data_IF_521862255826
#
_entry.id   IF_521862255826
#
_cell.length_a   1.000
_cell.length_b   1.000
_cell.length_c   1.000
_cell.angle_alpha   90.00
_cell.angle_beta   90.00
_cell.angle_gamma   90.00
#
_symmetry.space_group_name_H-M   'P 1'
#
loop_
_entity.id
_entity.type
_entity.pdbx_description
1 polymer ?
#
# COMPACT_ATOMS: atom_id res chain seq x y z
N UNK A 1 20.06 15.65 -1.64
CA UNK A 1 19.39 14.64 -0.91
C UNK A 1 18.70 15.65 -0.28
N UNK A 2 17.17 16.25 -0.25
CA UNK A 2 16.31 16.70 0.45
C UNK A 2 16.14 16.92 1.40
N UNK A 3 16.64 17.22 2.97
CA UNK A 3 16.36 16.67 4.11
C UNK A 3 14.75 17.19 4.36
N UNK A 4 13.60 16.30 4.77
CA UNK A 4 11.87 16.32 5.50
C UNK A 4 11.96 17.49 6.60
N UNK A 5 11.38 18.50 6.39
CA UNK A 5 11.40 19.66 7.30
C UNK A 5 11.61 18.63 8.77
N UNK A 6 12.15 18.96 10.13
CA UNK A 6 11.96 18.10 11.18
C UNK A 6 10.53 18.15 11.75
N UNK A 7 9.99 19.32 11.40
CA UNK A 7 8.32 19.57 11.73
C UNK A 7 7.02 18.71 11.34
N UNK A 8 7.28 18.05 10.03
CA UNK A 8 6.53 17.16 9.53
C UNK A 8 6.69 15.84 9.86
N UNK A 9 8.20 15.55 10.53
CA UNK A 9 8.52 14.80 11.24
C UNK A 9 8.11 14.31 12.95
N UNK A 10 8.10 15.65 13.20
CA UNK A 10 7.27 15.86 14.88
C UNK A 10 5.78 15.59 14.73
N UNK A 11 4.96 15.87 13.62
CA UNK A 11 3.15 15.73 13.66
C UNK A 11 3.29 14.15 13.09
N UNK A 12 4.29 13.73 12.29
CA UNK A 12 3.74 12.29 12.39
C UNK A 12 4.03 11.45 13.55
N UNK A 13 4.95 11.97 14.65
CA UNK A 13 5.17 11.03 15.40
C UNK A 13 4.14 11.15 16.79
N UNK A 14 3.50 12.33 16.56
CA UNK A 14 2.44 12.75 17.26
C UNK A 14 1.00 12.13 17.29
N UNK A 15 0.59 11.86 15.65
CA UNK A 15 -0.26 11.11 15.49
C UNK A 15 0.01 9.38 15.74
N UNK A 16 1.09 9.38 15.53
CA UNK A 16 1.43 7.59 16.46
C UNK A 16 1.18 7.58 17.67
N UNK A 17 1.56 8.48 18.40
CA UNK A 17 1.58 8.49 20.06
C UNK A 17 0.35 8.80 20.51
N UNK A 18 -0.91 8.90 19.81
CA UNK A 18 -2.10 9.22 20.24
C UNK A 18 -2.91 8.28 19.58
N UNK A 19 -2.24 7.17 18.79
CA UNK A 19 -2.92 6.08 17.99
C UNK A 19 -2.89 4.56 19.13
N UNK A 20 -1.79 5.14 20.53
CA UNK A 20 -1.12 3.94 21.51
C UNK A 20 -1.63 4.17 22.82
N UNK A 21 -2.92 4.92 23.06
CA UNK A 21 -3.67 4.24 24.39
C UNK A 21 -4.48 3.06 23.87
N UNK A 22 -3.64 2.19 24.40
CA UNK A 22 -4.58 0.84 24.67
C UNK A 22 -3.04 0.02 25.61
N UNK A 23 -3.46 -0.50 27.05
CA UNK A 23 -2.47 -0.57 28.08
C UNK A 23 -2.20 -1.95 27.44
N UNK A 24 -0.74 -2.51 27.72
CA UNK A 24 0.31 -3.01 27.75
C UNK A 24 0.11 -4.28 27.77
N UNK A 25 0.04 -5.73 27.07
CA UNK A 25 -0.01 -6.91 27.34
C UNK A 25 0.22 -7.73 26.05
N UNK A 26 2.32 -7.43 25.79
CA UNK A 26 2.99 -8.27 24.69
C UNK A 26 4.39 -8.23 25.61
N UNK A 27 4.28 -8.99 26.77
CA UNK A 27 5.81 -9.72 27.29
C UNK A 27 5.45 -11.01 26.27
N UNK A 28 6.51 -11.38 25.67
CA UNK A 28 6.66 -12.37 24.51
C UNK A 28 7.22 -12.33 22.89
N UNK A 29 7.44 -11.34 22.79
CA UNK A 29 7.67 -11.47 21.32
C UNK A 29 9.25 -11.95 20.72
N UNK A 30 9.31 -12.89 20.48
CA UNK A 30 10.64 -13.89 20.05
C UNK A 30 11.05 -12.97 19.34
N UNK A 31 12.32 -12.12 19.09
CA UNK A 31 12.75 -11.31 18.24
C UNK A 31 13.04 -12.58 17.06
N UNK A 32 12.52 -13.07 15.94
CA UNK A 32 12.73 -14.38 14.73
C UNK A 32 13.87 -13.36 14.40
N UNK A 33 14.86 -14.20 14.27
CA UNK A 33 16.44 -13.41 13.51
C UNK A 33 16.16 -12.85 12.13
N UNK A 34 16.88 -11.45 12.02
CA UNK A 34 17.01 -10.91 10.91
C UNK A 34 17.23 -11.57 9.36
N UNK A 35 17.96 -12.38 9.86
CA UNK A 35 18.54 -13.30 8.59
C UNK A 35 17.26 -14.23 8.05
N UNK A 36 16.48 -14.77 8.93
CA UNK A 36 15.01 -15.79 8.58
C UNK A 36 14.07 -15.11 7.69
N UNK A 37 13.78 -13.37 8.02
CA UNK A 37 13.00 -12.95 7.27
C UNK A 37 13.47 -12.37 5.76
N UNK A 38 15.21 -12.30 6.04
CA UNK A 38 15.58 -12.07 4.24
C UNK A 38 15.86 -13.01 3.64
N UNK A 39 16.17 -14.11 4.10
CA UNK A 39 16.03 -15.19 3.43
C UNK A 39 14.61 -15.86 2.76
N UNK A 40 13.51 -15.56 3.48
CA UNK A 40 12.33 -15.82 2.77
C UNK A 40 11.54 -14.97 1.83
N UNK A 41 12.00 -13.23 2.00
CA UNK A 41 12.10 -12.67 1.22
C UNK A 41 12.78 -12.77 -0.17
N UNK A 42 14.24 -13.44 -0.40
CA UNK A 42 15.08 -13.96 -1.06
C UNK A 42 14.02 -14.85 -1.90
N UNK A 43 13.24 -16.35 -1.55
CA UNK A 43 12.92 -16.92 -1.98
C UNK A 43 11.59 -16.95 -2.70
N UNK A 44 10.81 -15.84 -2.40
CA UNK A 44 9.68 -15.35 -3.30
C UNK A 44 9.92 -14.69 -4.68
N UNK A 45 11.20 -14.14 -4.51
CA UNK A 45 11.18 -12.86 -5.61
C UNK A 45 12.56 -14.17 -7.04
N UNK A 46 12.71 -15.31 -6.54
CA UNK A 46 13.29 -16.28 -7.07
C UNK A 46 12.30 -17.18 -8.26
N UNK A 47 10.87 -17.24 -7.65
CA UNK A 47 9.92 -18.05 -7.93
C UNK A 47 8.78 -17.41 -9.19
N UNK A 48 9.14 -16.16 -9.40
CA UNK A 48 8.67 -15.56 -10.64
C UNK A 48 9.17 -15.53 -12.10
N UNK A 49 9.46 -16.52 -12.53
CA UNK A 49 9.23 -16.39 -14.32
C UNK A 49 7.89 -16.70 -14.90
N UNK A 50 7.76 -16.17 -16.24
CA UNK A 50 6.14 -16.57 -16.69
C UNK A 50 6.52 -17.70 -17.80
N UNK A 51 6.02 -19.06 -17.64
CA UNK A 51 5.59 -19.51 -18.50
C UNK A 51 4.47 -19.36 -19.57
N UNK A 52 5.23 -19.10 -20.85
CA UNK A 52 3.71 -19.08 -22.12
C UNK A 52 2.59 -20.20 -21.77
N UNK A 53 1.44 -20.26 -22.05
CA UNK A 53 1.06 -21.37 -22.29
C UNK A 53 -0.69 -20.42 -22.79
N UNK A 54 -1.01 -21.10 -23.84
CA UNK A 54 -2.16 -20.85 -24.35
C UNK A 54 -3.22 -21.20 -23.33
N UNK A 55 -4.09 -20.98 -23.52
CA UNK A 55 -5.84 -21.66 -23.80
C UNK A 55 -6.63 -20.58 -23.97
N UNK A 56 -7.71 -20.36 -25.20
CA UNK A 56 -9.01 -20.79 -25.31
C UNK A 56 -9.69 -21.10 -24.53
N UNK A 57 -10.80 -20.86 -24.01
CA UNK A 57 -12.36 -21.61 -23.35
C UNK A 57 -12.33 -21.69 -21.51
N UNK A 58 -12.31 -21.52 -21.09
CA UNK A 58 -13.13 -21.24 -20.00
C UNK A 58 -14.26 -20.44 -19.14
N UNK A 59 -15.76 -20.87 -19.64
CA UNK A 59 -16.85 -20.27 -19.22
C UNK A 59 -16.93 -20.37 -17.82
N UNK A 60 -17.91 -19.92 -17.20
CA UNK A 60 -19.04 -20.19 -15.81
C UNK A 60 -18.66 -19.65 -14.32
N UNK A 61 -19.85 -18.98 -14.05
CA UNK A 61 -20.53 -18.92 -12.46
C UNK A 61 -19.76 -17.89 -11.81
N UNK A 62 -20.55 -16.49 -11.82
CA UNK A 62 -21.03 -16.64 -10.28
C UNK A 62 -22.58 -15.90 -10.87
N UNK A 63 -23.56 -15.66 -9.99
CA UNK A 63 -25.28 -15.77 -10.30
C UNK A 63 -25.98 -14.00 -9.81
N UNK A 64 -26.21 -13.29 -11.20
CA UNK A 64 -26.97 -12.33 -11.01
C UNK A 64 -28.41 -12.41 -10.71
N UNK A 65 -28.49 -12.60 -9.78
CA UNK A 65 -30.44 -12.12 -9.09
C UNK A 65 -30.81 -10.98 -9.82
N UNK A 66 -31.07 -10.82 -10.86
CA UNK A 66 -32.26 -10.16 -11.47
C UNK A 66 -33.77 -10.19 -11.37
N UNK A 67 -34.64 -9.50 -11.00
CA UNK A 67 -36.06 -8.93 -10.35
C UNK A 67 -36.61 -9.20 -11.22
N UNK A 68 -37.82 -10.32 -11.58
CA UNK A 68 -38.56 -10.02 -12.99
C UNK A 68 -39.57 -9.48 -12.79
N UNK A 69 -39.46 -8.23 -13.75
CA UNK A 69 -41.03 -7.44 -14.21
C UNK A 69 -41.53 -8.13 -15.08
N UNK A 70 -42.57 -8.64 -15.11
CA UNK A 70 -43.34 -8.61 -16.14
C UNK A 70 -43.84 -7.88 -17.04
N UNK A 71 -43.39 -8.12 -18.52
CA UNK A 71 -44.05 -7.05 -19.60
C UNK A 71 -44.47 -8.02 -20.70
N UNK A 72 -45.82 -8.81 -21.04
CA UNK A 72 -46.13 -9.56 -22.06
C UNK A 72 -45.88 -8.91 -23.45
N UNK A 73 -45.17 -9.81 -24.02
CA UNK A 73 -44.81 -9.59 -25.62
C UNK A 73 -46.37 -10.01 -26.48
N UNK A 74 -46.36 -9.05 -27.36
CA UNK A 74 -47.48 -8.50 -28.81
C UNK A 74 -47.02 -9.76 -29.68
N UNK A 75 -46.40 -10.79 -28.82
CA UNK A 75 -46.22 -11.99 -30.37
C UNK A 75 -47.08 -13.25 -30.05
N UNK A 76 -48.32 -13.20 -28.86
CA UNK A 76 -49.50 -13.91 -28.34
C UNK A 76 -50.35 -13.51 -28.87
N UNK A 77 -50.86 -12.63 -29.74
CA UNK A 77 -52.11 -12.01 -29.36
C UNK A 77 -52.50 -12.13 -31.49
N UNK A 78 -51.30 -12.72 -32.33
CA UNK A 78 -51.52 -12.59 -33.87
C UNK A 78 -51.78 -14.23 -33.73
N UNK A 79 -51.46 -15.18 -33.22
CA UNK A 79 -51.99 -16.46 -33.51
C UNK A 79 -53.27 -16.89 -33.16
N UNK A 80 -53.88 -15.78 -32.12
CA UNK A 80 -55.46 -16.77 -31.83
C UNK A 80 -56.47 -15.88 -32.85
N UNK A 81 -56.13 -15.41 -34.32
CA UNK A 81 -56.96 -14.91 -34.94
C UNK A 81 -57.43 -15.67 -36.27
N UNK A 82 -56.91 -16.63 -36.51
CA UNK A 82 -56.90 -17.79 -37.50
C UNK A 82 -57.49 -19.12 -37.26
N UNK A 83 -58.18 -19.46 -36.37
CA UNK A 83 -59.38 -20.37 -36.34
C UNK A 83 -60.95 -20.52 -36.02
N UNK A 84 -62.00 -20.54 -36.57
CA UNK A 84 -62.92 -20.53 -36.48
C UNK A 84 -63.68 -20.52 -37.74
N UNK A 85 -64.20 -22.19 -37.93
CA UNK A 85 -64.83 -22.91 -39.06
C UNK A 85 -65.86 -22.99 -39.31
N UNK A 86 -66.63 -23.26 -40.58
CA UNK A 86 -67.98 -23.95 -40.91
C UNK A 86 -68.73 -23.38 -41.63
N UNK A 87 -68.86 -23.37 -42.73
CA UNK A 87 -69.25 -24.50 -43.45
C UNK A 87 -71.11 -23.88 -44.16
N UNK A 88 -71.08 -24.42 -45.34
CA UNK A 88 -72.21 -24.54 -46.10
C UNK A 88 -73.35 -24.24 -45.70
N UNK A 89 -74.43 -23.14 -47.05
CA UNK A 89 -75.57 -24.36 -47.52
C UNK A 89 -76.24 -23.26 -48.47
N UNK A 90 -76.33 -23.86 -49.61
CA UNK A 90 -77.72 -23.44 -50.81
C UNK A 90 -77.73 -22.09 -51.21
N UNK A 91 -77.57 -22.33 -52.49
CA UNK A 91 -78.61 -21.42 -54.10
C UNK A 91 -79.79 -21.24 -53.31
N UNK A 92 -80.25 -19.63 -54.00
CA UNK A 92 -80.57 -20.02 -55.45
C UNK A 92 -80.63 -19.24 -56.63
N UNK A 93 -80.65 -19.61 -57.86
CA UNK A 93 -81.54 -19.46 -58.79
C UNK A 93 -82.64 -18.87 -59.12
N UNK A 94 -83.33 -18.50 -60.01
CA UNK A 94 -82.71 -18.07 -61.77
C UNK A 94 -84.49 -16.39 -61.55
N UNK A 95 -84.96 -16.09 -62.66
CA UNK A 95 -85.06 -16.66 -63.88
C UNK A 95 -85.62 -15.49 -64.80
N UNK A 96 -85.00 -15.71 -66.12
CA UNK A 96 -86.22 -15.50 -67.22
C UNK A 96 -85.50 -15.72 -68.72
N UNK A 97 -85.70 -16.68 -69.73
CA UNK A 97 -86.98 -17.45 -70.44
C UNK A 97 -87.36 -16.29 -71.41
N UNK A 98 -87.10 -16.47 -72.62
CA UNK A 98 -88.02 -17.23 -73.65
C UNK A 98 -88.82 -15.89 -74.37
N UNK A 99 -88.28 -15.91 -75.96
CA UNK A 99 -89.29 -16.97 -76.96
C UNK A 99 -88.72 -17.23 -78.42
N UNK A 100 -89.09 -18.76 -78.73
CA UNK A 100 -89.31 -18.97 -79.35
C UNK A 100 -90.36 -18.75 -80.08
N UNK A 101 -90.96 -18.18 -81.09
CA UNK A 101 -92.37 -18.40 -81.75
C UNK A 101 -92.00 -19.47 -82.74
N UNK A 102 -92.19 -20.27 -83.00
CA UNK A 102 -93.11 -21.63 -84.24
C UNK A 102 -94.50 -21.21 -84.56
N UNK A 103 -94.90 -20.98 -85.40
CA UNK A 103 -96.06 -21.44 -85.57
C UNK A 103 -96.20 -21.92 -86.86
N UNK A 104 -96.85 -23.28 -86.85
CA UNK A 104 -97.43 -23.82 -87.89
C UNK A 104 -98.90 -22.96 -88.66
N UNK A 105 -98.98 -23.57 -89.48
CA UNK A 105 -100.52 -23.87 -90.25
C UNK A 105 -100.49 -24.22 -91.16
N UNK A 106 -100.70 -25.64 -91.81
CA UNK A 106 -100.85 -25.83 -92.85
C UNK A 106 -102.40 -25.38 -93.64
N UNK A 107 -101.94 -24.81 -95.20
CA UNK A 107 -102.63 -25.71 -95.64
C UNK A 107 -102.72 -25.50 -97.51
N UNK A 108 -102.92 -27.02 -98.00
CA UNK A 108 -102.39 -27.27 -99.14
C UNK A 108 -103.51 -26.23 -100.56
N UNK A 109 -103.07 -25.11 -101.04
CA UNK A 109 -104.17 -24.73 -101.55
C UNK A 109 -103.32 -23.62 -102.76
N UNK A 110 -102.12 -23.62 -102.91
CA UNK A 110 -101.85 -22.10 -104.16
C UNK A 110 -100.86 -22.74 -105.19
N UNK A 111 -100.90 -23.68 -105.94
CA UNK A 111 -99.78 -24.73 -106.70
C UNK A 111 -100.89 -24.23 -108.71
N UNK A 112 -101.31 -23.10 -108.25
CA UNK A 112 -101.94 -21.99 -109.43
C UNK A 112 -101.55 -20.98 -109.39
N UNK A 113 -100.93 -20.51 -108.49
CA UNK A 113 -100.08 -19.51 -108.81
C UNK A 113 -97.99 -19.58 -110.06
N UNK A 114 -97.99 -20.72 -109.63
CA UNK A 114 -96.37 -21.05 -110.33
C UNK A 114 -96.01 -20.71 -111.75
N UNK A 115 -97.44 -20.04 -112.35
CA UNK A 115 -96.88 -19.35 -113.53
C UNK A 115 -96.97 -18.28 -113.86
N UNK A 116 -97.21 -17.01 -112.90
CA UNK A 116 -97.05 -15.65 -113.15
C UNK A 116 -96.02 -14.74 -112.70
N UNK A 117 -94.72 -15.50 -112.24
CA UNK A 117 -93.90 -14.59 -111.65
C UNK A 117 -92.62 -15.05 -112.06
N UNK A 118 -92.17 -15.68 -113.36
CA UNK A 118 -91.34 -16.29 -113.75
C UNK A 118 -90.94 -14.57 -114.76
N UNK A 119 -91.47 -13.40 -114.41
CA UNK A 119 -90.99 -12.38 -115.29
C UNK A 119 -90.61 -11.12 -114.82
N UNK A 120 -90.34 -11.31 -112.99
CA UNK A 120 -89.69 -10.18 -112.17
C UNK A 120 -88.40 -10.73 -111.59
N UNK A 121 -87.83 -11.77 -112.40
CA UNK A 121 -86.42 -12.33 -111.17
C UNK A 121 -85.40 -11.97 -111.83
N UNK A 122 -84.69 -10.83 -112.30
CA UNK A 122 -83.63 -10.19 -112.40
C UNK A 122 -83.35 -8.83 -112.51
N UNK A 123 -84.06 -8.11 -111.25
CA UNK A 123 -83.52 -7.20 -111.12
C UNK A 123 -83.81 -6.87 -109.59
N UNK A 124 -83.94 -7.47 -108.34
CA UNK A 124 -83.46 -7.61 -107.13
C UNK A 124 -82.53 -7.77 -106.59
N UNK A 125 -81.95 -9.39 -107.16
CA UNK A 125 -80.88 -10.16 -106.51
C UNK A 125 -79.29 -9.00 -106.20
N UNK A 126 -79.49 -7.98 -107.32
CA UNK A 126 -78.46 -7.12 -107.46
C UNK A 126 -78.34 -5.89 -106.50
N UNK A 127 -79.58 -5.64 -105.66
CA UNK A 127 -79.50 -4.79 -104.95
C UNK A 127 -79.88 -5.59 -103.20
N UNK A 128 -79.85 -6.55 -103.37
CA UNK A 128 -79.51 -7.40 -101.80
C UNK A 128 -77.77 -7.83 -101.66
N UNK A 129 -76.94 -7.94 -102.44
CA UNK A 129 -75.85 -7.90 -102.77
C UNK A 129 -75.30 -6.93 -102.16
N UNK A 130 -75.57 -6.04 -102.81
CA UNK A 130 -74.88 -4.73 -102.48
C UNK A 130 -75.20 -4.27 -100.90
N UNK A 131 -76.45 -3.96 -100.66
CA UNK A 131 -76.73 -4.45 -98.56
C UNK A 131 -76.37 -4.66 -98.04
N UNK A 132 -75.88 -6.52 -98.69
CA UNK A 132 -74.96 -7.18 -97.24
C UNK A 132 -73.53 -7.37 -97.68
N UNK A 133 -72.80 -6.51 -98.81
CA UNK A 133 -71.40 -5.95 -98.69
C UNK A 133 -71.55 -4.53 -98.33
N UNK A 134 -72.14 -3.76 -97.85
CA UNK A 134 -72.07 -2.88 -97.26
C UNK A 134 -72.05 -2.79 -95.72
N UNK A 135 -73.26 -3.88 -95.28
CA UNK A 135 -73.32 -4.29 -94.23
C UNK A 135 -72.15 -5.26 -93.33
N UNK A 136 -71.97 -6.23 -93.97
CA UNK A 136 -70.32 -7.05 -93.52
C UNK A 136 -68.89 -5.34 -93.72
N UNK A 137 -68.96 -4.73 -94.57
CA UNK A 137 -68.13 -3.43 -94.70
C UNK A 137 -67.96 -2.39 -93.15
N UNK A 138 -69.15 -2.10 -92.67
CA UNK A 138 -69.65 -1.02 -91.59
C UNK A 138 -69.55 -2.04 -90.44
N UNK A 139 -70.01 -3.29 -90.74
CA UNK A 139 -69.72 -4.38 -88.95
C UNK A 139 -67.95 -4.61 -89.09
N UNK A 140 -67.33 -4.80 -90.25
CA UNK A 140 -65.85 -5.20 -90.10
C UNK A 140 -64.87 -3.40 -89.81
N UNK A 141 -65.57 -2.71 -90.22
CA UNK A 141 -65.13 -1.06 -89.39
C UNK A 141 -65.45 -0.68 -88.15
N UNK A 142 -66.68 -1.51 -87.76
CA UNK A 142 -67.29 -1.38 -86.29
C UNK A 142 -66.40 -2.27 -85.45
N UNK A 143 -66.00 -3.50 -85.45
CA UNK A 143 -64.88 -4.30 -85.32
C UNK A 143 -63.74 -3.79 -85.23
N UNK A 144 -63.14 -3.16 -86.09
CA UNK A 144 -62.00 -2.18 -86.14
C UNK A 144 -61.78 -1.29 -85.31
N UNK A 145 -62.93 -0.80 -85.04
CA UNK A 145 -63.11 0.71 -84.14
C UNK A 145 -62.79 -0.01 -82.50
N UNK A 146 -63.97 -1.40 -82.44
CA UNK A 146 -63.51 -1.81 -81.48
C UNK A 146 -61.97 -2.52 -80.67
N UNK A 147 -62.02 -3.31 -81.50
CA UNK A 147 -60.24 -3.91 -81.38
C UNK A 147 -59.37 -2.48 -81.22
N UNK A 148 -59.30 -1.19 -81.81
CA UNK A 148 -58.52 -0.42 -81.46
C UNK A 148 -59.19 0.31 -80.16
N UNK A 149 -59.89 0.10 -79.59
CA UNK A 149 -60.33 0.71 -78.75
C UNK A 149 -59.86 0.02 -76.84
N UNK A 150 -60.77 -1.56 -77.49
CA UNK A 150 -59.95 -3.04 -76.61
C UNK A 150 -57.95 -2.62 -76.48
N UNK A 151 -57.62 -2.58 -77.76
CA UNK A 151 -56.14 -2.39 -77.34
C UNK A 151 -55.52 -1.13 -76.80
N UNK A 152 -56.58 -0.15 -76.90
CA UNK A 152 -56.12 1.19 -76.68
C UNK A 152 -56.10 0.93 -74.72
N UNK A 153 -57.56 0.33 -74.28
CA UNK A 153 -57.66 -0.02 -72.98
C UNK A 153 -56.53 -0.71 -72.38
N UNK A 154 -56.32 -1.66 -73.03
CA UNK A 154 -55.21 -2.51 -72.89
C UNK A 154 -53.60 -1.56 -73.01
N UNK A 155 -53.54 -1.04 -73.61
CA UNK A 155 -52.24 -0.46 -73.99
C UNK A 155 -52.12 0.51 -72.43
N UNK A 156 -53.51 1.00 -72.20
CA UNK A 156 -53.57 1.90 -70.91
C UNK A 156 -53.88 1.29 -69.63
N UNK A 157 -54.10 0.44 -69.82
CA UNK A 157 -54.32 -0.43 -68.02
C UNK A 157 -52.60 -1.02 -67.81
N UNK A 158 -51.88 -1.51 -69.23
CA UNK A 158 -50.38 -1.40 -68.99
C UNK A 158 -49.67 -0.72 -68.92
N UNK A 159 -49.74 0.69 -69.60
CA UNK A 159 -49.21 1.73 -68.79
C UNK A 159 -49.28 2.51 -67.44
N UNK A 160 -50.88 2.12 -66.85
CA UNK A 160 -50.75 2.63 -65.61
C UNK A 160 -49.73 1.11 -64.43
N UNK A 161 -49.85 -0.03 -64.91
CA UNK A 161 -49.31 -1.22 -63.99
C UNK A 161 -47.98 -1.47 -64.39
N UNK A 162 -47.39 -0.21 -65.12
CA UNK A 162 -45.91 -0.31 -65.72
C UNK A 162 -45.30 0.91 -65.15
N UNK A 163 -46.15 1.91 -64.52
CA UNK A 163 -46.31 3.06 -63.67
C UNK A 163 -46.19 3.07 -62.01
N UNK A 164 -47.05 1.89 -61.81
CA UNK A 164 -47.61 1.66 -60.22
C UNK A 164 -45.79 0.62 -60.13
N UNK A 165 -45.53 -0.13 -61.15
CA UNK A 165 -44.40 -0.55 -60.86
C UNK A 165 -43.17 0.02 -60.57
N UNK A 166 -42.73 0.84 -61.49
CA UNK A 166 -42.03 1.97 -61.04
C UNK A 166 -42.05 2.95 -60.06
N UNK A 167 -43.40 3.49 -59.71
CA UNK A 167 -43.31 4.02 -58.12
C UNK A 167 -43.37 2.99 -57.43
N UNK A 168 -43.46 1.41 -57.36
CA UNK A 168 -43.11 0.63 -56.14
C UNK A 168 -41.46 -0.02 -55.78
N UNK A 169 -41.28 0.06 -57.40
CA UNK A 169 -39.63 0.02 -56.85
C UNK A 169 -38.90 0.92 -56.89
N UNK A 170 -39.20 2.71 -57.16
CA UNK A 170 -38.33 3.82 -56.63
C UNK A 170 -38.71 3.47 -54.78
N UNK A 171 -40.14 3.17 -54.33
CA UNK A 171 -40.53 3.38 -52.98
C UNK A 171 -39.27 1.70 -52.32
N UNK A 172 -39.49 1.06 -53.12
CA UNK A 172 -38.35 0.20 -52.32
C UNK A 172 -36.88 0.43 -52.11
N UNK A 173 -36.49 0.93 -53.48
CA UNK A 173 -35.23 1.33 -53.57
C UNK A 173 -35.21 2.53 -52.30
N UNK A 174 -35.51 3.54 -52.10
CA UNK A 174 -35.67 3.95 -50.86
C UNK A 174 -35.52 3.45 -50.04
N UNK A 175 -36.88 2.89 -49.44
CA UNK A 175 -36.71 2.11 -47.85
C UNK A 175 -35.29 1.08 -47.97
N UNK A 176 -34.77 0.63 -49.11
CA UNK A 176 -33.58 -0.17 -48.83
C UNK A 176 -32.30 0.92 -48.76
N UNK A 177 -32.15 1.97 -49.52
CA UNK A 177 -31.40 3.07 -48.88
C UNK A 177 -31.29 3.57 -47.35
N UNK A 178 -32.84 3.99 -46.56
CA UNK A 178 -33.06 3.86 -45.54
C UNK A 178 -32.50 3.35 -44.36
N UNK A 179 -32.82 1.79 -44.84
CA UNK A 179 -32.44 1.04 -43.88
C UNK A 179 -30.90 0.78 -43.58
N UNK A 180 -30.40 0.41 -44.90
CA UNK A 180 -28.76 0.37 -45.08
C UNK A 180 -28.45 1.71 -44.59
N UNK A 181 -28.95 3.21 -44.35
CA UNK A 181 -28.07 4.34 -43.75
C UNK A 181 -28.58 3.74 -42.20
N UNK A 182 -29.62 3.70 -41.50
CA UNK A 182 -29.90 3.48 -40.18
C UNK A 182 -28.90 2.42 -39.77
N UNK A 183 -28.87 1.31 -40.15
CA UNK A 183 -27.73 -0.38 -40.39
C UNK A 183 -26.34 0.46 -40.26
N UNK A 184 -25.95 1.63 -41.09
CA UNK A 184 -24.26 1.82 -40.62
C UNK A 184 -24.84 3.16 -39.86
N UNK A 185 -25.57 3.52 -39.00
CA UNK A 185 -25.61 5.19 -38.27
C UNK A 185 -25.42 3.97 -36.69
N UNK A 186 -25.86 2.46 -36.49
CA UNK A 186 -26.20 1.73 -35.59
C UNK A 186 -24.88 1.38 -35.07
N UNK A 187 -24.21 0.68 -36.50
CA UNK A 187 -22.84 0.01 -36.46
C UNK A 187 -22.17 1.40 -35.94
N UNK A 188 -22.01 2.78 -36.68
CA UNK A 188 -21.02 3.80 -36.03
C UNK A 188 -21.26 4.12 -34.51
N UNK A 189 -22.23 3.91 -34.17
CA UNK A 189 -22.38 4.24 -32.83
C UNK A 189 -22.28 3.22 -31.76
N UNK A 190 -22.40 2.10 -32.12
CA UNK A 190 -22.05 0.87 -31.15
C UNK A 190 -20.22 0.66 -31.28
N UNK A 191 -19.72 1.22 -32.74
CA UNK A 191 -18.40 0.83 -32.37
C UNK A 191 -17.60 2.19 -31.82
N UNK A 192 -18.19 3.17 -31.76
CA UNK A 192 -18.04 4.48 -30.82
C UNK A 192 -18.03 4.09 -29.17
N UNK A 193 -19.40 3.58 -29.11
CA UNK A 193 -19.50 2.92 -27.54
C UNK A 193 -18.77 1.88 -27.44
N UNK A 194 -18.40 1.06 -28.00
CA UNK A 194 -17.08 0.22 -27.73
C UNK A 194 -15.89 0.92 -27.41
N UNK A 195 -15.35 1.66 -28.41
CA UNK A 195 -14.32 2.21 -28.41
C UNK A 195 -14.11 3.21 -27.05
N UNK A 196 -15.38 4.02 -27.03
CA UNK A 196 -15.56 4.85 -25.11
C UNK A 196 -15.36 4.03 -24.17
N UNK A 197 -15.96 2.48 -24.33
CA UNK A 197 -15.89 1.79 -23.03
C UNK A 197 -14.39 0.99 -22.83
N UNK A 198 -13.76 0.68 -23.70
CA UNK A 198 -12.33 0.40 -23.62
C UNK A 198 -11.36 1.56 -23.08
N UNK A 199 -11.95 2.48 -23.95
CA UNK A 199 -11.12 3.57 -23.48
C UNK A 199 -11.08 3.99 -21.57
N UNK A 200 -12.51 3.81 -21.10
CA UNK A 200 -12.79 3.89 -20.36
C UNK A 200 -11.93 3.21 -19.13
N UNK A 201 -11.81 1.76 -19.79
CA UNK A 201 -11.20 0.80 -19.02
C UNK A 201 -9.69 0.71 -18.47
N UNK A 202 -9.01 1.26 -19.87
CA UNK A 202 -7.75 1.56 -19.98
C UNK A 202 -7.16 2.42 -19.00
N UNK A 203 -7.67 3.64 -18.78
CA UNK A 203 -7.94 4.76 -18.11
C UNK A 203 -7.94 4.59 -16.59
N UNK A 204 -8.93 3.81 -16.57
CA UNK A 204 -9.71 3.50 -15.07
C UNK A 204 -8.30 2.29 -14.89
N UNK A 205 -7.72 1.76 -15.56
CA UNK A 205 -6.41 0.66 -15.71
C UNK A 205 -5.27 1.79 -14.78
N UNK A 206 -4.70 2.33 -15.77
CA UNK A 206 -3.62 3.06 -15.64
C UNK A 206 -4.30 4.23 -14.15
N UNK A 207 -4.96 4.94 -14.19
CA UNK A 207 -4.91 5.69 -12.64
C UNK A 207 -5.04 4.36 -11.51
N UNK A 208 -5.76 3.26 -11.70
CA UNK A 208 -5.31 2.72 -10.63
C UNK A 208 -4.14 2.15 -10.28
N UNK A 209 -3.34 1.71 -11.45
CA UNK A 209 -1.92 1.16 -11.09
C UNK A 209 -1.10 2.92 -10.55
N UNK A 210 -1.38 3.87 -10.95
CA UNK A 210 -0.53 5.26 -10.44
C UNK A 210 -1.18 4.85 -9.21
N UNK A 211 -2.46 5.17 -8.68
CA UNK A 211 -2.73 5.36 -7.22
C UNK A 211 -2.08 4.23 -6.62
N UNK A 212 -1.85 2.92 -7.02
CA UNK A 212 -1.00 1.61 -6.04
C UNK A 212 0.42 1.92 -6.15
N UNK A 213 0.98 2.33 -6.75
CA UNK A 213 2.31 3.05 -7.17
C UNK A 213 2.71 3.68 -5.91
N UNK A 214 1.70 4.75 -5.98
CA UNK A 214 1.97 6.12 -5.14
C UNK A 214 1.80 5.76 -3.98
N UNK A 215 0.39 4.53 -3.65
CA UNK A 215 0.57 4.34 -2.10
C UNK A 215 1.67 3.79 -1.54
N UNK A 216 2.30 2.33 -2.39
CA UNK A 216 3.49 2.06 -2.20
C UNK A 216 4.60 2.16 -1.96
N UNK A 217 4.69 3.79 -2.36
CA UNK A 217 5.94 4.72 -2.71
C UNK A 217 5.50 5.39 -0.75
N UNK A 218 4.31 5.60 -0.44
CA UNK A 218 4.49 6.63 0.63
C UNK A 218 4.42 5.39 1.62
N UNK A 219 4.21 4.16 1.66
CA UNK A 219 4.31 3.24 2.80
C UNK A 219 5.81 2.71 3.30
N UNK A 220 6.57 3.03 1.85
CA UNK A 220 8.18 2.63 1.72
C UNK A 220 8.65 4.05 3.16
N UNK A 221 8.25 5.13 2.24
CA UNK A 221 8.86 6.13 3.28
C UNK A 221 8.47 6.12 4.46
N UNK A 222 7.71 5.83 4.84
CA UNK A 222 7.00 5.37 6.43
C UNK A 222 7.76 4.27 7.09
N UNK A 223 7.74 3.34 6.15
CA UNK A 223 8.43 2.49 6.55
C UNK A 223 9.57 2.31 6.94
N UNK A 224 10.65 3.32 5.90
CA UNK A 224 11.88 3.74 6.34
C UNK A 224 12.49 4.69 7.04
N UNK A 225 11.42 5.43 7.21
CA UNK A 225 11.14 6.60 8.56
C UNK A 225 11.11 5.95 9.76
N UNK A 226 10.45 5.02 10.03
CA UNK A 226 10.56 4.10 10.93
C UNK A 226 11.39 2.97 11.36
N UNK A 227 12.06 2.46 10.68
CA UNK A 227 13.06 1.46 10.97
C UNK A 227 14.79 2.67 10.82
N UNK A 228 14.60 4.19 10.25
CA UNK A 228 15.61 4.96 11.23
C UNK A 228 15.38 5.46 12.42
N UNK A 229 14.14 5.61 12.91
CA UNK A 229 13.82 5.62 13.91
C UNK A 229 14.13 4.65 15.18
N UNK A 230 13.72 3.16 14.48
CA UNK A 230 14.04 2.09 15.64
C UNK A 230 15.96 1.87 15.67
N UNK A 231 16.29 2.11 14.54
CA UNK A 231 17.71 2.19 14.34
C UNK A 231 18.71 3.27 15.20
N UNK A 232 17.97 4.54 15.46
CA UNK A 232 18.70 6.19 16.11
C UNK A 232 18.52 5.55 18.02
N UNK A 233 16.98 5.03 17.98
CA UNK A 233 16.80 4.55 19.34
C UNK A 233 17.76 3.60 19.82
N UNK A 234 17.76 2.39 19.41
CA UNK A 234 19.07 0.94 19.39
C UNK A 234 20.38 1.72 19.30
N UNK A 235 21.02 2.66 18.52
CA UNK A 235 22.20 3.43 18.72
C UNK A 235 22.09 3.85 19.88
N UNK A 236 21.18 4.68 20.53
CA UNK A 236 21.13 5.40 21.30
C UNK A 236 21.35 4.32 22.91
N UNK A 237 20.43 3.28 23.32
CA UNK A 237 20.16 2.70 24.16
C UNK A 237 21.83 1.78 24.31
N UNK A 238 22.39 1.73 22.98
CA UNK A 238 23.36 0.98 23.02
C UNK A 238 24.74 1.91 23.89
N UNK A 239 24.58 2.85 23.09
CA UNK A 239 25.96 3.86 23.90
C UNK A 239 26.01 4.92 25.08
N UNK A 240 24.52 4.74 25.56
CA UNK A 240 23.88 4.70 26.73
C UNK A 240 24.40 4.20 27.68
N UNK A 241 24.45 2.38 27.31
CA UNK A 241 24.87 1.35 28.68
C UNK A 241 26.13 1.51 28.32
N UNK A 242 27.07 2.07 27.46
CA UNK A 242 28.63 1.66 27.54
C UNK A 242 28.56 3.14 28.18
N UNK A 243 28.64 4.22 27.97
CA UNK A 243 28.45 5.50 29.27
C UNK A 243 28.13 4.64 30.39
N UNK A 244 26.85 3.91 30.89
CA UNK A 244 26.31 3.57 32.37
C UNK A 244 27.44 2.79 32.78
N UNK A 245 27.95 1.56 31.79
CA UNK A 245 29.28 0.57 32.60
C UNK A 245 30.37 1.00 32.73
N UNK A 246 30.69 2.43 32.06
CA UNK A 246 32.03 3.46 32.29
C UNK A 246 31.62 4.10 33.69
N UNK A 247 31.11 4.86 33.65
CA UNK A 247 30.33 5.21 34.68
C UNK A 247 30.60 4.69 36.09
N UNK A 248 30.10 3.03 36.00
CA UNK A 248 29.87 2.31 36.72
C UNK A 248 31.50 1.58 37.51
N UNK A 249 32.12 1.61 36.69
CA UNK A 249 33.86 1.58 36.98
C UNK A 249 34.40 2.54 37.40
N UNK A 250 34.03 3.52 37.18
CA UNK A 250 34.41 5.13 37.79
C UNK A 250 33.91 5.05 39.42
N UNK A 251 32.42 5.00 39.54
CA UNK A 251 31.74 4.94 40.67
C UNK A 251 32.82 3.46 41.88
N UNK A 252 32.97 2.72 41.36
CA UNK A 252 33.62 1.17 41.90
C UNK A 252 34.97 1.67 42.20
N UNK A 253 35.72 2.55 41.46
CA UNK A 253 36.50 3.00 41.74
C UNK A 253 36.60 3.52 43.45
N UNK A 254 36.22 4.62 43.09
CA UNK A 254 35.66 5.37 44.57
C UNK A 254 35.20 4.77 45.81
N UNK A 255 33.87 3.55 45.22
CA UNK A 255 33.56 2.41 46.22
C UNK A 255 35.25 1.66 47.00
N UNK A 256 35.91 1.26 45.97
CA UNK A 256 37.12 0.53 46.49
C UNK A 256 38.17 0.99 47.60
N UNK A 257 38.59 2.48 47.22
CA UNK A 257 38.67 3.55 48.22
C UNK A 257 38.08 4.11 49.29
N UNK A 258 37.35 3.89 49.29
CA UNK A 258 35.84 4.36 50.62
C UNK A 258 35.89 3.02 51.37
N UNK A 259 35.72 1.51 50.71
CA UNK A 259 36.04 0.25 51.70
C UNK A 259 36.99 0.24 52.22
N UNK A 260 38.18 0.76 51.44
CA UNK A 260 39.44 0.54 52.22
C UNK A 260 39.71 1.40 53.54
N UNK A 261 39.09 2.57 53.43
CA UNK A 261 39.10 3.36 54.61
C UNK A 261 38.64 2.63 55.73
N UNK A 262 37.39 2.15 55.11
CA UNK A 262 36.04 1.57 56.44
C UNK A 262 37.25 0.01 56.98
N UNK A 263 38.04 -0.38 56.24
CA UNK A 263 39.10 -1.51 56.72
C UNK A 263 40.16 -1.11 57.61
N UNK A 264 40.77 0.23 56.76
CA UNK A 264 41.79 0.89 57.55
C UNK A 264 41.27 1.41 59.32
N UNK A 265 40.19 2.46 59.06
CA UNK A 265 39.38 2.49 60.28
C UNK A 265 38.61 1.62 61.56
N UNK A 266 38.41 0.37 60.89
CA UNK A 266 38.48 -0.73 62.07
C UNK A 266 39.78 -1.03 62.53
N UNK A 267 40.56 -1.13 61.69
CA UNK A 267 41.93 -1.45 62.14
C UNK A 267 42.70 -0.47 63.39
N UNK A 268 42.82 0.46 62.97
CA UNK A 268 42.99 1.83 63.64
C UNK A 268 42.23 2.37 64.82
N UNK A 269 40.81 1.44 65.27
CA UNK A 269 39.71 1.82 65.82
C UNK A 269 40.20 1.79 67.37
N UNK A 270 41.23 1.19 67.71
CA UNK A 270 41.49 1.39 69.48
C UNK A 270 42.27 2.75 69.34
N UNK A 271 43.10 3.53 68.66
CA UNK A 271 43.74 4.08 68.22
C UNK A 271 43.20 5.91 68.50
N UNK A 272 41.88 5.81 68.11
CA UNK A 272 40.88 6.69 68.29
C UNK A 272 40.34 7.07 69.93
N UNK A 273 40.48 6.52 70.58
CA UNK A 273 40.36 6.23 71.74
C UNK A 273 41.34 6.05 72.88
N UNK A 274 42.80 6.60 72.42
CA UNK A 274 44.25 5.97 73.53
C UNK A 274 45.80 6.32 73.26
N UNK A 275 46.52 6.13 73.88
CA UNK A 275 47.99 6.22 73.92
C UNK A 275 48.30 5.18 73.01
N UNK A 276 49.13 5.76 72.12
CA UNK A 276 49.55 4.13 70.90
C UNK A 276 51.13 3.72 71.22
N UNK A 277 51.06 2.89 71.29
CA UNK A 277 52.72 1.81 71.27
C UNK A 277 53.30 2.41 69.70
N UNK A 278 54.63 2.32 70.57
CA UNK A 278 55.75 2.53 69.17
C UNK A 278 55.58 1.48 68.38
N UNK A 279 55.58 0.07 68.26
CA UNK A 279 54.84 -0.91 67.78
C UNK A 279 53.98 -0.86 66.85
N UNK A 280 52.58 -0.22 67.62
CA UNK A 280 51.18 -0.28 66.74
C UNK A 280 51.57 1.10 66.13
N UNK A 281 51.92 2.00 66.49
CA UNK A 281 52.48 3.38 64.94
C UNK A 281 52.72 2.81 64.07
N UNK A 282 53.83 1.70 63.81
CA UNK A 282 54.68 1.57 62.23
C UNK A 282 53.79 0.73 61.59
N UNK A 283 52.75 -0.07 62.11
CA UNK A 283 51.94 -0.86 61.65
C UNK A 283 50.65 0.45 60.96
N UNK A 284 50.14 1.22 61.78
CA UNK A 284 49.29 2.28 61.13
C UNK A 284 49.81 2.80 60.35
N UNK A 285 50.84 3.26 60.22
CA UNK A 285 52.02 3.95 58.85
C UNK A 285 51.69 2.88 57.75
N UNK A 286 52.15 1.65 57.64
CA UNK A 286 51.72 1.11 56.32
C UNK A 286 50.50 0.36 55.59
N UNK A 287 49.45 0.88 56.44
CA UNK A 287 48.01 0.79 56.59
C UNK A 287 47.88 2.06 55.68
N UNK A 288 48.41 3.57 57.06
CA UNK A 288 47.69 4.62 55.51
C UNK A 288 48.56 4.54 54.85
N UNK A 289 49.89 3.53 54.29
CA UNK A 289 50.24 3.84 53.21
C UNK A 289 49.38 2.77 51.89
N UNK A 290 49.04 1.94 52.03
CA UNK A 290 48.39 1.04 51.78
C UNK A 290 46.78 1.69 51.43
N UNK A 291 46.18 2.28 52.37
CA UNK A 291 45.03 3.22 51.84
C UNK A 291 45.13 4.39 51.35
N UNK A 292 46.37 5.39 50.87
CA UNK A 292 46.82 6.37 50.38
C UNK A 292 47.35 5.45 48.74
N UNK A 293 47.57 4.06 47.93
CA UNK A 293 47.25 3.57 46.70
C UNK A 293 46.73 3.45 46.50
N UNK A 294 45.46 2.53 47.22
CA UNK A 294 44.31 2.42 47.00
C UNK A 294 42.99 3.80 46.57
N UNK A 295 43.65 5.05 47.43
CA UNK A 295 42.86 6.39 47.34
C UNK A 295 43.24 7.00 45.67
N UNK A 296 44.52 6.75 45.63
CA UNK A 296 45.50 7.65 43.99
C UNK A 296 45.28 6.53 43.57
N UNK A 297 44.85 5.44 43.30
CA UNK A 297 44.26 4.67 42.28
C UNK A 297 42.97 5.02 41.80
N UNK A 298 41.89 5.16 42.45
CA UNK A 298 40.47 5.77 42.60
C UNK A 298 40.27 7.27 41.76
N UNK A 299 41.21 8.33 42.71
CA UNK A 299 41.88 9.90 42.07
C UNK A 299 42.52 9.56 40.65
N UNK A 300 43.15 8.66 40.22
CA UNK A 300 43.94 8.48 38.59
C UNK A 300 42.75 7.96 38.13
N UNK A 301 41.90 7.27 38.48
CA UNK A 301 40.56 6.84 37.33
C UNK A 301 39.40 8.13 37.52
N UNK A 302 39.40 8.63 37.91
CA UNK A 302 38.28 9.90 37.91
C UNK A 302 39.12 11.12 37.10
N UNK A 303 40.07 11.71 37.89
CA UNK A 303 41.03 12.46 36.72
C UNK A 303 41.08 11.95 35.59
N UNK A 304 41.65 10.82 35.39
CA UNK A 304 41.60 10.24 33.77
C UNK A 304 39.89 10.94 33.38
N UNK A 305 38.59 9.90 33.91
CA UNK A 305 37.43 10.28 33.09
C UNK A 305 36.93 11.92 33.96
N UNK A 306 37.36 12.92 33.99
CA UNK A 306 37.54 14.36 34.18
C UNK A 306 38.06 14.88 33.04
N UNK A 307 39.32 14.29 32.12
CA UNK A 307 39.73 14.98 31.26
C UNK A 307 39.34 13.99 29.96
N UNK A 308 38.58 13.19 29.90
CA UNK A 308 37.59 12.46 28.87
C UNK A 308 36.40 13.26 28.43
N UNK A 309 36.01 13.67 29.46
CA UNK A 309 34.49 14.69 29.58
C UNK A 309 34.97 16.01 29.46
N UNK A 310 36.28 16.60 29.63
CA UNK A 310 36.80 17.38 28.84
C UNK A 310 36.93 18.09 27.75
N UNK A 311 37.20 16.74 26.91
CA UNK A 311 37.78 16.55 25.59
C UNK A 311 36.04 16.45 24.83
N UNK A 312 35.25 16.26 25.25
CA UNK A 312 33.50 15.89 24.82
C UNK A 312 33.08 17.42 25.14
N UNK A 313 33.07 17.88 26.36
CA UNK A 313 32.54 19.47 26.88
C UNK A 313 33.11 20.47 25.48
N UNK A 314 34.26 20.14 24.91
CA UNK A 314 35.45 21.11 23.95
C UNK A 314 34.75 20.46 22.69
N UNK A 315 34.11 19.31 22.02
CA UNK A 315 33.85 19.04 20.98
C UNK A 315 32.42 19.46 20.99
N UNK A 316 31.58 19.12 22.10
CA UNK A 316 29.78 19.18 22.22
C UNK A 316 29.76 20.60 22.86
N UNK A 317 29.89 21.64 23.02
CA UNK A 317 29.50 22.54 24.34
C UNK A 317 28.01 22.89 24.26
N UNK A 318 27.49 22.89 23.14
CA UNK A 318 25.98 22.92 23.74
C UNK A 318 25.24 21.67 24.27
N UNK A 319 26.15 20.06 24.34
CA UNK A 319 25.29 19.10 25.16
C UNK A 319 25.63 19.65 26.96
N UNK A 320 24.18 20.06 27.56
CA UNK A 320 24.09 20.75 28.92
C UNK A 320 24.86 19.23 29.87
N UNK A 321 23.88 18.13 29.57
CA UNK A 321 24.64 16.78 30.22
C UNK A 321 26.14 16.47 30.96
N UNK A 322 26.34 17.01 29.52
CA UNK A 322 27.90 16.65 29.55
C UNK A 322 28.56 17.69 30.40
N UNK A 323 28.43 18.80 30.67
CA UNK A 323 28.54 19.99 31.62
C UNK A 323 28.15 19.42 33.04
N UNK A 324 27.32 18.72 33.07
CA UNK A 324 26.77 18.58 34.42
C UNK A 324 27.61 17.14 34.35
N UNK A 325 27.86 16.01 33.84
CA UNK A 325 28.90 15.34 34.16
C UNK A 325 30.09 15.65 34.49
N UNK A 326 31.06 16.60 33.97
CA UNK A 326 32.03 17.00 34.27
C UNK A 326 32.21 17.36 35.34
N UNK A 327 31.45 18.69 35.97
CA UNK A 327 30.92 19.22 37.39
C UNK A 327 30.90 18.04 38.05
N UNK A 328 30.55 16.81 38.15
CA UNK A 328 29.76 16.09 39.15
C UNK A 328 31.53 15.35 39.04
N UNK A 329 32.19 15.25 38.20
CA UNK A 329 33.01 14.51 38.15
C UNK A 329 34.29 15.13 39.15
N UNK A 330 34.26 16.30 38.75
CA UNK A 330 35.35 17.33 39.25
C UNK A 330 34.91 17.39 40.97
N UNK A 331 34.14 17.56 41.01
CA UNK A 331 33.66 17.25 42.85
C UNK A 331 33.89 16.27 43.07
N UNK A 332 33.74 15.12 42.45
CA UNK A 332 34.30 13.69 43.38
C UNK A 332 35.80 13.67 43.40
N UNK A 333 36.62 13.94 42.48
CA UNK A 333 38.03 14.24 42.67
C UNK A 333 38.06 14.91 43.46
N UNK A 334 38.19 16.32 43.84
CA UNK A 334 38.39 17.05 44.52
C UNK A 334 38.13 16.17 45.91
N UNK A 335 37.10 16.04 46.13
CA UNK A 335 37.16 15.29 47.49
C UNK A 335 38.61 13.71 48.06
N UNK A 336 38.47 13.03 46.42
CA UNK A 336 39.63 12.15 46.33
C UNK A 336 41.32 12.79 46.86
N UNK A 337 41.39 14.41 46.13
CA UNK A 337 42.43 15.13 46.47
C UNK A 337 42.46 15.36 47.61
N UNK A 338 41.86 16.21 48.15
CA UNK A 338 41.53 16.35 49.54
C UNK A 338 42.05 15.02 50.99
N UNK A 339 41.48 13.78 50.37
CA UNK A 339 41.95 12.48 50.98
C UNK A 339 43.04 12.08 51.28
N UNK A 340 43.59 12.02 49.57
CA UNK A 340 44.83 12.19 49.99
C UNK A 340 45.62 12.98 50.51
N UNK A 341 45.81 14.34 50.86
CA UNK A 341 46.79 15.49 51.13
C UNK A 341 46.40 15.07 52.49
N UNK A 342 45.45 14.78 53.57
CA UNK A 342 45.41 14.37 54.28
C UNK A 342 46.12 13.02 55.02
N UNK A 343 46.09 11.71 54.06
CA UNK A 343 46.90 10.87 54.43
C UNK A 343 48.56 11.17 54.40
N UNK A 344 48.91 12.42 53.45
CA UNK A 344 50.27 12.67 53.04
C UNK A 344 50.52 13.70 54.20
N UNK A 345 49.88 14.08 54.75
CA UNK A 345 50.05 14.91 56.12
C UNK A 345 49.77 14.29 57.31
N UNK A 346 49.22 12.86 57.74
CA UNK A 346 49.10 11.99 58.48
C UNK A 346 50.75 11.28 58.38
N UNK A 347 51.02 10.81 57.28
CA UNK A 347 52.19 9.92 56.83
C UNK A 347 53.91 11.23 57.49
N UNK A 348 53.54 11.99 56.82
CA UNK A 348 54.87 13.04 57.45
C UNK A 348 55.07 13.59 58.74
N UNK A 349 53.86 14.23 59.07
CA UNK A 349 53.89 15.29 60.02
C UNK A 349 53.08 14.58 61.32
N UNK A 350 52.60 13.15 61.33
CA UNK A 350 51.67 12.85 62.13
C UNK A 350 50.79 13.66 62.83
N UNK A 351 50.44 14.57 61.84
CA UNK A 351 49.10 14.77 62.05
C UNK A 351 47.75 13.90 62.13
N UNK A 352 46.95 14.92 63.01
CA UNK A 352 45.77 13.99 63.39
C UNK A 352 45.02 12.94 62.63
N UNK A 353 45.07 11.87 62.61
CA UNK A 353 43.84 11.35 62.06
C UNK A 353 42.73 11.48 61.84
N UNK A 354 42.37 11.94 62.39
CA UNK A 354 40.98 12.60 62.56
C UNK A 354 40.60 13.19 60.71
N UNK A 355 41.71 13.95 60.69
CA UNK A 355 41.44 14.63 59.62
C UNK A 355 41.46 13.44 58.51
N UNK A 356 41.85 12.75 58.52
CA UNK A 356 41.73 11.45 57.13
C UNK A 356 40.12 11.00 57.35
N UNK A 357 40.07 10.66 58.34
CA UNK A 357 38.23 10.41 58.77
C UNK A 357 37.43 10.90 58.25
N UNK A 358 37.19 12.76 58.69
CA UNK A 358 36.89 13.55 58.33
C UNK A 358 36.83 13.93 56.89
N UNK A 359 37.35 13.52 56.04
CA UNK A 359 38.01 13.50 55.03
C UNK A 359 37.24 12.58 54.03
N UNK A 360 37.48 11.34 54.41
CA UNK A 360 36.73 10.07 53.95
C UNK A 360 35.55 9.85 54.43
N UNK A 361 34.64 10.66 55.26
CA UNK A 361 32.92 11.07 55.62
C UNK A 361 32.50 11.78 54.26
N UNK A 362 33.17 12.93 54.26
CA UNK A 362 32.88 13.44 52.71
C UNK A 362 32.78 12.63 51.17
N UNK A 363 33.31 11.56 51.48
CA UNK A 363 33.47 10.73 50.10
C UNK A 363 32.20 9.59 49.88
N UNK A 364 31.37 10.01 49.36
CA UNK A 364 30.58 8.62 48.80
C UNK A 364 30.21 8.08 47.16
N UNK A 365 30.43 7.14 47.04
CA UNK A 365 30.36 6.50 45.90
C UNK A 365 29.17 6.90 44.90
N UNK A 366 27.81 7.07 45.34
CA UNK A 366 26.85 7.48 45.26
C UNK A 366 26.54 9.02 44.61
N UNK A 367 27.65 9.43 44.31
CA UNK A 367 27.79 10.95 44.24
C UNK A 367 28.49 10.76 42.91
N UNK A 368 29.26 10.01 42.15
CA UNK A 368 29.23 9.70 41.12
C UNK A 368 28.12 9.37 40.24
N UNK A 369 27.57 10.48 39.26
CA UNK A 369 26.15 10.31 38.95
C UNK A 369 25.71 9.01 37.96
N UNK A 370 24.79 9.15 37.34
CA UNK A 370 24.19 7.56 36.86
C UNK A 370 23.19 7.92 35.59
N UNK A 371 23.53 7.36 34.77
CA UNK A 371 23.04 7.97 33.39
C UNK A 371 22.12 8.46 33.23
N UNK A 372 20.68 7.82 34.02
CA UNK A 372 19.57 7.82 34.14
C UNK A 372 19.28 9.58 34.86
N UNK A 373 20.47 9.29 36.06
CA UNK A 373 20.24 10.87 36.80
C UNK A 373 20.31 11.94 35.96
N UNK A 374 21.71 12.11 34.64
CA UNK A 374 22.07 12.46 34.10
C UNK A 374 21.01 13.13 32.82
N UNK A 375 20.09 12.03 32.75
CA UNK A 375 18.88 12.47 31.71
C UNK A 375 18.05 13.18 32.30
N UNK A 376 17.66 13.04 33.67
CA UNK A 376 16.59 13.96 34.21
C UNK A 376 16.94 15.23 34.50
N UNK A 377 18.43 15.83 34.69
CA UNK A 377 18.78 16.75 34.48
C UNK A 377 18.81 17.32 33.49
N UNK A 378 19.18 16.86 32.20
CA UNK A 378 19.22 17.53 30.70
C UNK A 378 17.75 17.44 30.50
N UNK A 379 16.75 17.35 31.14
CA UNK A 379 15.05 17.33 30.61
C UNK A 379 14.68 18.62 31.57
N UNK A 380 15.35 19.28 32.65
CA UNK A 380 15.04 20.80 33.45
C UNK A 380 15.00 22.15 32.35
N UNK A 381 14.51 22.54 31.89
CA UNK A 381 14.11 23.75 31.35
C UNK A 381 15.07 24.80 31.84
N UNK A 382 15.30 25.01 32.92
CA UNK A 382 16.47 25.74 33.96
C UNK A 382 17.59 25.79 33.64
N UNK A 383 18.51 25.05 32.93
CA UNK A 383 19.96 24.72 32.85
C UNK A 383 20.87 26.07 31.86
N UNK A 384 20.46 27.07 32.29
CA UNK A 384 21.00 28.13 31.19
C UNK A 384 21.86 29.11 32.49
N UNK A 385 22.10 28.95 33.52
CA UNK A 385 23.32 29.46 34.36
C UNK A 385 24.81 28.51 33.85
N UNK A 386 25.27 28.85 32.57
CA UNK A 386 26.38 28.13 32.33
C UNK A 386 27.41 28.88 33.27
N UNK A 387 27.60 27.90 34.32
CA UNK A 387 28.77 28.23 35.39
C UNK A 387 29.72 27.37 34.61
N UNK A 388 31.11 28.34 34.65
CA UNK A 388 32.09 27.43 33.74
C UNK A 388 32.62 26.84 34.88
N UNK A 389 32.87 25.28 34.34
CA UNK A 389 33.07 24.25 35.06
C UNK A 389 34.89 24.52 35.44
N UNK A 390 34.97 24.46 37.01
CA UNK A 390 36.03 24.45 37.22
C UNK A 390 37.18 23.14 36.82
N UNK A 391 38.55 23.53 36.57
CA UNK A 391 39.15 21.89 36.44
C UNK A 391 39.43 21.37 37.79
N UNK A 392 40.02 19.72 37.65
CA UNK A 392 39.93 18.64 38.58
C UNK A 392 41.32 19.39 39.10
N UNK A 393 41.36 19.51 40.80
CA UNK A 393 42.73 19.82 41.31
C UNK A 393 43.82 18.53 41.11
N UNK A 394 45.16 19.07 40.77
CA UNK A 394 45.81 18.18 40.26
C UNK A 394 46.70 17.91 41.55
N UNK A 395 46.84 16.50 42.07
CA UNK A 395 47.67 15.89 43.06
C UNK A 395 49.27 15.54 42.49
N UNK A 396 50.07 16.12 42.79
CA UNK A 396 51.74 16.04 42.95
C UNK A 396 52.22 15.32 43.78
N UNK A 397 52.47 14.21 43.01
CA UNK A 397 53.11 13.08 43.94
C UNK A 397 54.14 13.17 44.34
N UNK A 398 55.11 14.47 43.51
CA UNK A 398 56.49 14.80 44.24
C UNK A 398 56.97 14.84 45.21
N UNK A 399 56.23 14.53 46.09
CA UNK A 399 56.65 15.08 47.56
C UNK A 399 56.44 13.64 48.68
N UNK A 400 56.48 12.24 48.51
CA UNK A 400 56.31 11.31 48.78
C UNK A 400 57.08 10.32 48.24
N UNK A 401 58.18 10.05 48.10
CA UNK A 401 59.17 8.71 48.00
C UNK A 401 58.88 7.87 49.37
N UNK A 402 57.63 7.08 48.65
CA UNK A 402 57.37 6.08 49.35
C UNK A 402 58.36 5.14 49.13
N UNK A 403 59.51 4.66 49.29
CA UNK A 403 60.53 3.86 49.27
C UNK A 403 59.58 2.52 49.69
N UNK A 404 59.46 1.42 48.40
CA UNK A 404 58.96 0.03 48.49
C UNK A 404 59.92 -0.75 49.19
N UNK A 405 59.44 -0.82 50.70
CA UNK A 405 60.67 -2.20 51.21
C UNK A 405 60.22 -3.41 51.14
N UNK A 406 60.75 -3.47 49.66
CA UNK A 406 60.66 -4.71 48.34
C UNK A 406 61.73 -6.21 50.27
N UNK A 407 61.26 -5.98 51.11
CA UNK A 407 62.11 -6.91 51.96
C UNK A 407 62.41 -8.14 51.14
N UNK A 408 63.36 -8.66 50.97
CA UNK A 408 64.20 -10.05 50.65
C UNK A 408 63.57 -11.14 50.93
N UNK A 409 62.39 -11.62 50.53
CA UNK A 409 61.95 -13.25 50.76
C UNK A 409 63.47 -13.62 49.96
N UNK A 410 64.72 -13.74 49.90
CA UNK A 410 65.64 -14.88 49.93
C UNK A 410 65.58 -15.97 51.31
N UNK A 411 65.64 -16.93 50.71
CA UNK A 411 65.79 -18.59 51.58
C UNK A 411 64.28 -18.92 52.50
N UNK A 412 64.07 -20.17 52.51
CA UNK A 412 64.64 -21.38 52.45
C UNK A 412 64.20 -22.38 51.30
N UNK A 413 64.66 -22.92 50.24
CA UNK A 413 64.32 -23.86 49.41
C UNK A 413 65.26 -24.84 50.13
N UNK A 414 64.30 -25.40 51.24
CA UNK A 414 64.73 -26.95 52.11
C UNK A 414 64.52 -27.64 50.80
N UNK A 415 65.12 -28.20 50.59
CA UNK A 415 65.59 -29.36 49.73
C UNK A 415 66.70 -30.39 50.06
N UNK A 416 66.45 -31.03 51.38
CA UNK A 416 66.97 -32.32 51.74
C UNK A 416 67.12 -33.45 50.85
N UNK A 417 68.45 -33.64 50.37
CA UNK A 417 68.53 -35.01 49.85
C UNK A 417 68.06 -36.07 50.30
N UNK A 418 67.38 -36.77 48.91
CA UNK A 418 67.28 -38.91 49.19
C UNK A 418 68.75 -38.77 48.27
N UNK A 419 69.72 -39.41 48.67
CA UNK A 419 70.65 -40.54 48.42
C UNK A 419 70.32 -41.61 47.89
N UNK A 420 70.04 -41.89 46.16
CA UNK A 420 70.06 -43.15 45.85
C UNK A 420 71.12 -44.03 46.57
N UNK A 421 70.78 -45.44 46.71
CA UNK A 421 71.79 -46.53 46.22
C UNK A 421 70.58 -47.92 46.68
N UNK A 422 70.67 -48.71 45.51
CA UNK A 422 70.79 -50.03 45.59
C UNK A 422 70.58 -50.91 47.15
N UNK A 423 69.68 -51.83 46.53
CA UNK A 423 69.27 -53.06 46.56
C UNK A 423 68.07 -53.75 46.34
#
# INVERSE_FOLDING_TARGET
MGLIPLEKTLEAIKVIGNATKYPRKLRNVKILDTEHVRMEAVALEKNSKPSPKSDTDLFLDLPLKIHKQNVPSQADEFKARLNQVVVVDKLPLPPNRIELITVNASNREAERLREQLKNSDRTDDRRETEISSRIRENNALQLQVYNREVANLEAEKKHQTALREAEMAEIERKTEEDIQNALERQQREQRKRINESKQRREDYERETLRLQEESLKELRQRSDAIAQCLLLKYRFETKEKEWSDWLHVVSRSVGRAKHRFSEFELEVGDIFNGKISRSKMNFIMEEAIRLHGQTYSAYNTLFGACNEVKKLVSSYPEKSFLRNLQSNLVTVSNKLYFALIAIDNFVKDKKSIECVREEFYRINPSDVIETWKLRALDLQPNNESFEMVDDPLEYDNSAINIEEVLEDLELESNTSVLKESHF
#
